data_IF_293992334756
#
_entry.id   IF_293992334756
#
_cell.length_a   1.000
_cell.length_b   1.000
_cell.length_c   1.000
_cell.angle_alpha   90.00
_cell.angle_beta   90.00
_cell.angle_gamma   90.00
#
_symmetry.space_group_name_H-M   'P 1'
#
loop_
_entity.id
_entity.type
_entity.pdbx_description
1 polymer ?
#
# COMPACT_ATOMS: atom_id res chain seq x y z
N UNK A 1 -9.49 14.87 16.47
CA UNK A 1 -8.72 13.88 15.87
C UNK A 1 -9.17 14.14 14.51
N UNK A 2 -8.58 14.52 13.21
CA UNK A 2 -8.92 13.79 11.62
C UNK A 2 -8.55 12.35 11.63
N UNK A 3 -9.60 11.84 11.66
CA UNK A 3 -9.36 10.09 11.19
C UNK A 3 -9.27 9.99 9.51
N UNK A 4 -9.86 10.99 9.09
CA UNK A 4 -9.47 10.31 7.14
C UNK A 4 -7.88 10.91 6.96
N UNK A 5 -6.79 11.14 7.60
CA UNK A 5 -5.74 11.38 7.70
C UNK A 5 -5.26 9.52 7.48
N UNK A 6 -5.00 8.46 8.01
CA UNK A 6 -5.31 7.05 7.91
C UNK A 6 -6.10 6.56 6.58
N UNK A 7 -7.35 7.30 6.08
CA UNK A 7 -7.27 6.45 4.99
C UNK A 7 -6.64 6.50 3.77
N UNK A 8 -6.08 8.16 4.09
CA UNK A 8 -5.32 8.85 2.81
C UNK A 8 -4.13 7.56 3.00
N UNK A 9 -3.15 7.11 4.12
CA UNK A 9 -2.02 5.92 4.29
C UNK A 9 -2.66 4.79 3.52
N UNK A 10 -4.06 4.22 3.64
CA UNK A 10 -4.58 3.07 2.82
C UNK A 10 -4.46 3.30 1.74
N UNK A 11 -5.12 4.22 0.58
CA UNK A 11 -4.71 4.97 -0.32
C UNK A 11 -3.43 5.00 -1.24
N UNK A 12 -2.50 5.86 -0.19
CA UNK A 12 -1.10 5.33 -0.99
C UNK A 12 -0.79 3.92 -0.91
N UNK A 13 -1.08 2.88 0.11
CA UNK A 13 -0.57 1.61 -0.03
C UNK A 13 -1.18 0.94 -0.89
N UNK A 14 -2.41 1.67 -1.31
CA UNK A 14 -3.19 1.19 -2.70
C UNK A 14 -2.21 0.99 -3.99
N UNK A 15 -2.52 2.73 -4.30
CA UNK A 15 -1.95 3.12 -5.46
C UNK A 15 0.03 2.64 -5.70
N UNK A 16 0.33 3.29 -4.50
CA UNK A 16 2.07 2.58 -4.85
C UNK A 16 2.27 1.19 -5.17
N UNK A 17 1.12 0.13 -4.26
CA UNK A 17 1.68 -1.22 -4.73
C UNK A 17 0.85 -1.64 -6.60
N UNK A 18 -0.45 -0.65 -6.81
CA UNK A 18 -0.69 -1.40 -7.90
C UNK A 18 -0.32 -0.24 -9.57
N UNK A 19 0.34 0.93 -8.97
CA UNK A 19 0.86 1.44 -10.16
C UNK A 19 2.47 0.91 -10.01
N UNK A 20 3.14 0.88 -9.43
CA UNK A 20 4.62 0.50 -9.08
C UNK A 20 4.98 -1.00 -9.67
N UNK A 21 4.08 -1.66 -8.85
CA UNK A 21 4.27 -3.18 -9.39
C UNK A 21 4.15 -3.04 -11.14
N UNK A 22 3.52 -2.85 -12.08
CA UNK A 22 3.46 -3.16 -13.23
C UNK A 22 5.08 -2.18 -13.91
N UNK A 23 5.50 -1.46 -12.99
CA UNK A 23 6.53 -0.52 -14.02
C UNK A 23 7.69 -1.35 -13.46
N UNK A 24 7.94 -1.96 -12.12
CA UNK A 24 9.10 -2.63 -11.66
C UNK A 24 9.20 -3.73 -12.50
N UNK A 25 8.12 -4.89 -12.65
CA UNK A 25 8.44 -5.98 -13.49
C UNK A 25 8.18 -5.62 -15.06
N UNK A 26 8.12 -4.41 -15.63
CA UNK A 26 8.24 -4.22 -16.60
C UNK A 26 9.62 -4.13 -17.10
N UNK A 27 10.67 -2.96 -15.93
CA UNK A 27 11.76 -2.43 -15.91
C UNK A 27 12.61 -4.22 -15.87
N UNK A 28 12.35 -5.13 -14.72
CA UNK A 28 13.21 -6.47 -14.12
C UNK A 28 12.92 -7.70 -15.46
N UNK A 29 11.79 -7.44 -16.51
CA UNK A 29 11.18 -8.44 -16.99
C UNK A 29 10.75 -9.72 -16.19
N UNK A 30 10.22 -10.66 -17.64
CA UNK A 30 9.19 -11.47 -16.93
C UNK A 30 10.15 -12.98 -16.42
N UNK A 31 10.88 -13.23 -16.52
CA UNK A 31 11.69 -14.38 -15.99
C UNK A 31 12.01 -14.03 -14.24
N UNK A 32 11.83 -12.37 -14.12
CA UNK A 32 12.24 -11.96 -12.82
C UNK A 32 11.01 -11.50 -12.15
N UNK A 33 10.13 -12.20 -12.04
CA UNK A 33 8.63 -11.81 -11.01
C UNK A 33 9.11 -11.47 -9.82
N UNK A 34 9.54 -11.89 -8.95
CA UNK A 34 9.64 -12.00 -7.64
C UNK A 34 10.58 -11.04 -7.20
N UNK A 35 11.88 -10.91 -8.24
CA UNK A 35 12.23 -9.65 -7.74
C UNK A 35 11.92 -8.09 -8.33
N UNK A 36 10.67 -8.59 -9.49
CA UNK A 36 10.02 -7.54 -9.74
C UNK A 36 8.86 -6.78 -7.84
N UNK A 37 8.83 -7.89 -7.86
CA UNK A 37 8.08 -8.03 -6.33
C UNK A 37 8.91 -7.34 -5.09
N UNK A 38 9.99 -7.76 -4.95
CA UNK A 38 11.09 -7.55 -3.93
C UNK A 38 11.39 -5.82 -4.22
N UNK A 39 11.38 -5.34 -5.56
CA UNK A 39 11.60 -3.80 -5.92
C UNK A 39 10.63 -3.07 -5.70
N UNK A 40 9.19 -3.44 -6.37
CA UNK A 40 8.21 -2.68 -5.88
C UNK A 40 8.08 -2.12 -4.21
N UNK A 41 8.56 -3.52 -3.09
CA UNK A 41 7.90 -3.02 -1.84
C UNK A 41 9.43 -2.34 -1.47
N UNK A 42 10.79 -2.31 -2.11
CA UNK A 42 11.47 -1.71 -1.64
C UNK A 42 11.08 0.63 -2.10
N UNK A 43 10.93 0.22 -3.41
CA UNK A 43 10.40 1.78 -3.91
C UNK A 43 8.96 2.03 -3.44
N UNK A 44 8.07 1.13 -3.01
CA UNK A 44 6.63 1.86 -2.71
C UNK A 44 7.18 2.12 -1.26
N UNK A 45 8.25 1.49 -0.24
CA UNK A 45 8.51 2.30 1.04
C UNK A 45 8.72 3.59 0.87
N UNK A 46 9.55 4.45 -0.60
CA UNK A 46 10.31 5.43 -0.45
C UNK A 46 9.32 6.73 -1.00
N UNK A 47 8.80 5.55 -2.12
CA UNK A 47 7.40 6.98 -2.59
C UNK A 47 6.49 7.13 -1.48
N UNK A 48 5.83 5.74 -0.73
CA UNK A 48 5.33 6.50 0.36
C UNK A 48 5.69 7.32 1.40
N UNK A 49 6.80 7.17 1.91
CA UNK A 49 7.37 8.14 2.89
C UNK A 49 7.31 9.70 2.21
N UNK A 50 7.89 9.43 0.90
CA UNK A 50 7.78 11.04 0.56
C UNK A 50 6.95 11.89 0.30
N UNK A 51 5.49 10.77 -0.15
CA UNK A 51 4.11 11.44 -0.09
C UNK A 51 3.46 11.41 1.48
N UNK A 52 3.73 10.99 2.48
CA UNK A 52 3.46 11.52 3.29
C UNK A 52 4.06 12.76 4.21
N UNK A 53 5.16 12.95 4.03
CA UNK A 53 6.39 13.90 4.22
C UNK A 53 5.32 15.17 3.38
N UNK A 54 5.28 15.18 2.27
CA UNK A 54 5.00 16.37 1.58
C UNK A 54 3.36 16.22 1.99
N UNK A 55 2.60 15.86 2.36
CA UNK A 55 1.20 15.95 2.67
C UNK A 55 0.54 17.11 4.22
N UNK A 56 1.92 16.59 5.05
CA UNK A 56 2.77 16.91 6.04
C UNK A 56 2.92 18.66 6.06
N UNK A 57 3.72 18.66 4.96
CA UNK A 57 4.37 20.10 5.03
C UNK A 57 3.12 20.80 4.44
N UNK A 58 2.26 20.38 3.19
CA UNK A 58 1.47 21.39 2.70
C UNK A 58 0.08 21.45 3.58
N UNK A 59 -0.24 20.29 4.45
CA UNK A 59 -1.61 20.63 5.55
C UNK A 59 -0.98 20.64 7.08
N UNK A 60 -1.38 21.47 7.53
CA UNK A 60 -1.47 22.08 8.82
C UNK A 60 -2.18 21.07 9.42
N UNK A 61 -3.28 20.34 9.22
CA UNK A 61 -4.27 19.32 9.98
C UNK A 61 -3.82 17.99 9.63
N UNK A 62 -2.46 17.99 8.90
CA UNK A 62 -2.41 16.27 8.66
C UNK A 62 -0.95 16.26 9.53
N UNK A 63 -1.25 15.43 10.62
CA UNK A 63 0.39 14.84 11.10
C UNK A 63 -0.22 13.84 11.60
N UNK A 64 1.06 12.51 11.41
CA UNK A 64 1.14 10.94 11.21
C UNK A 64 1.88 10.48 12.67
N UNK A 65 1.73 10.09 13.15
CA UNK A 65 2.75 9.58 13.99
C UNK A 65 3.84 8.60 13.10
N UNK A 66 5.04 8.59 13.44
CA UNK A 66 6.10 7.47 12.29
C UNK A 66 6.71 6.93 13.45
N UNK A 67 6.15 6.30 14.86
CA UNK A 67 6.74 4.52 15.42
C UNK A 67 5.84 4.10 14.47
N UNK A 68 3.82 4.26 15.15
CA UNK A 68 3.53 2.85 14.29
C UNK A 68 2.87 3.59 12.58
N UNK A 69 3.44 4.19 11.87
CA UNK A 69 3.69 4.21 10.69
C UNK A 69 4.92 3.48 10.19
N UNK A 70 5.82 3.34 10.78
CA UNK A 70 6.99 2.72 10.61
C UNK A 70 6.67 1.14 11.08
N UNK A 71 6.14 0.86 12.09
CA UNK A 71 5.75 -0.74 12.31
C UNK A 71 5.17 -1.37 11.14
N UNK A 72 3.74 -0.25 10.90
CA UNK A 72 2.78 -1.06 9.81
C UNK A 72 3.60 -0.92 8.37
N UNK A 73 4.40 -0.01 7.95
CA UNK A 73 5.06 -0.29 6.87
C UNK A 73 6.19 -1.38 6.45
N UNK A 74 6.53 -1.98 8.05
CA UNK A 74 7.59 -2.83 8.09
C UNK A 74 6.49 -4.26 7.98
N UNK A 75 5.33 -4.52 8.31
CA UNK A 75 4.60 -5.46 8.62
C UNK A 75 4.33 -5.67 7.19
N UNK A 76 3.04 -4.35 6.43
CA UNK A 76 3.03 -4.60 5.20
C UNK A 76 4.02 -4.93 4.34
N UNK A 77 5.00 -4.38 4.35
CA UNK A 77 5.64 -4.71 3.32
C UNK A 77 6.19 -6.57 3.23
N UNK A 78 6.50 -6.76 4.14
CA UNK A 78 6.27 -8.07 4.34
C UNK A 78 5.17 -8.82 3.94
N UNK A 79 3.97 -8.52 4.13
CA UNK A 79 2.99 -8.99 3.84
C UNK A 79 2.49 -8.71 1.94
N UNK A 80 2.93 -7.81 1.82
CA UNK A 80 2.63 -6.82 -0.10
C UNK A 80 3.87 -8.55 -0.55
N UNK A 81 4.85 -8.89 -0.23
CA UNK A 81 5.84 -10.02 -1.03
C UNK A 81 4.70 -11.18 -1.41
N UNK A 82 3.71 -11.45 -0.81
CA UNK A 82 2.84 -12.64 -0.53
C UNK A 82 1.49 -12.20 -1.59
N UNK A 83 1.19 -10.74 -1.85
CA UNK A 83 -0.30 -10.32 -1.61
C UNK A 83 0.11 -9.74 -3.59
N UNK A 84 0.89 -9.25 -3.49
CA UNK A 84 0.99 -8.27 -4.48
C UNK A 84 0.85 -9.58 -5.99
N UNK A 85 1.69 -10.76 -6.02
CA UNK A 85 2.01 -11.68 -6.73
C UNK A 85 -0.04 -12.10 -6.72
N UNK A 86 -0.26 -12.61 -5.90
CA UNK A 86 -1.62 -13.06 -6.21
C UNK A 86 -2.79 -11.83 -6.60
N UNK A 87 -2.54 -11.03 -6.13
CA UNK A 87 -3.75 -10.04 -6.50
C UNK A 87 -3.07 -9.03 -8.09
N UNK A 88 -2.22 -9.19 -8.65
CA UNK A 88 -1.95 -9.51 -10.09
C UNK A 88 -2.74 -10.70 -10.99
N UNK A 89 -2.08 -11.55 -10.70
CA UNK A 89 -2.74 -12.51 -11.06
C UNK A 89 -4.19 -12.73 -10.88
N UNK A 90 -4.85 -12.18 -10.08
CA UNK A 90 -6.36 -12.49 -9.92
C UNK A 90 -6.97 -11.30 -10.69
N UNK A 91 -6.34 -10.04 -10.90
CA UNK A 91 -6.58 -9.08 -11.72
C UNK A 91 -6.58 -9.27 -12.95
N UNK A 92 -5.58 -9.70 -13.50
CA UNK A 92 -5.06 -10.38 -14.64
C UNK A 92 -6.11 -11.36 -15.07
N UNK A 93 -6.49 -12.35 -14.55
CA UNK A 93 -7.17 -13.67 -14.92
C UNK A 93 -8.74 -13.18 -15.19
N UNK A 94 -9.48 -11.99 -13.82
CA UNK A 94 -10.79 -11.41 -14.28
C UNK A 94 -10.46 -10.22 -15.48
N UNK A 95 -9.63 -9.63 -16.07
CA UNK A 95 -9.26 -8.95 -16.94
C UNK A 95 -9.16 -9.47 -18.41
N UNK A 96 -9.15 -11.32 -18.66
CA UNK A 96 -9.19 -11.70 -19.76
C UNK A 96 -10.55 -11.61 -21.18
N UNK A 97 -10.89 -10.16 -20.41
CA UNK A 97 -11.49 -10.08 -21.70
C UNK A 97 -11.30 -8.55 -22.08
N UNK A 98 -10.03 -7.99 -21.26
CA UNK A 98 -9.73 -6.47 -21.89
C UNK A 98 -10.35 -5.62 -21.34
N UNK A 99 -10.51 -5.33 -20.30
CA UNK A 99 -11.24 -4.25 -19.58
C UNK A 99 -10.65 -3.99 -18.09
N UNK A 100 -9.87 -3.19 -18.24
CA UNK A 100 -9.43 -2.58 -16.64
C UNK A 100 -10.35 -2.35 -15.50
N UNK A 101 -11.48 -2.26 -15.96
CA UNK A 101 -12.31 -2.12 -14.42
C UNK A 101 -12.24 -3.38 -14.10
N UNK A 102 -12.53 -4.64 -14.89
CA UNK A 102 -12.22 -6.45 -14.61
C UNK A 102 -10.98 -6.14 -13.77
N UNK A 103 -9.65 -5.78 -14.11
CA UNK A 103 -8.25 -6.10 -13.61
C UNK A 103 -8.30 -5.72 -11.98
N UNK A 104 -9.01 -4.03 -11.94
CA UNK A 104 -9.28 -3.39 -10.65
C UNK A 104 -9.90 -3.94 -9.91
N UNK A 105 -11.11 -4.58 -9.99
CA UNK A 105 -11.94 -5.75 -9.34
C UNK A 105 -11.39 -6.94 -8.94
N UNK A 106 -10.58 -7.31 -9.68
CA UNK A 106 -9.80 -8.79 -9.22
C UNK A 106 -8.45 -8.36 -8.19
N UNK A 107 -8.08 -7.16 -8.96
CA UNK A 107 -6.83 -6.96 -7.73
C UNK A 107 -7.29 -6.51 -5.97
N UNK A 108 -8.23 -5.65 -6.45
CA UNK A 108 -8.76 -4.85 -4.97
C UNK A 108 -9.43 -6.12 -4.24
N UNK A 109 -10.05 -7.02 -4.59
CA UNK A 109 -10.52 -8.16 -3.80
C UNK A 109 -9.76 -8.34 -3.45
N UNK A 110 -8.49 -9.30 -3.69
CA UNK A 110 -7.79 -10.28 -3.13
C UNK A 110 -6.73 -9.16 -2.24
N UNK A 111 -6.15 -8.29 -2.51
CA UNK A 111 -5.16 -6.42 -1.92
C UNK A 111 -6.43 -6.21 -0.51
N UNK A 112 -7.14 -6.00 -0.66
CA UNK A 112 -8.16 -5.67 0.43
C UNK A 112 -8.13 -6.03 1.32
N UNK A 113 -8.81 -7.32 1.41
CA UNK A 113 -8.98 -8.63 2.68
C UNK A 113 -7.29 -8.23 3.78
N UNK A 114 -6.33 -8.71 3.64
CA UNK A 114 -4.96 -8.55 4.03
C UNK A 114 -4.57 -7.12 4.44
N UNK A 115 -4.51 -5.89 3.51
CA UNK A 115 -4.31 -4.77 3.88
C UNK A 115 -5.36 -4.37 4.75
N UNK A 116 -6.44 -4.40 4.37
CA UNK A 116 -7.54 -4.41 5.37
C UNK A 116 -7.19 -4.45 6.40
N UNK A 117 -7.30 -5.25 7.39
CA UNK A 117 -7.13 -6.23 7.73
C UNK A 117 -5.69 -5.36 9.26
N UNK A 118 -4.38 -5.61 8.50
CA UNK A 118 -3.04 -4.52 8.67
C UNK A 118 -3.22 -3.19 9.10
N UNK A 119 -4.19 -2.43 7.96
CA UNK A 119 -4.62 -0.91 8.44
C UNK A 119 -5.21 -0.92 9.35
N UNK A 120 -6.39 -1.63 9.50
CA UNK A 120 -6.95 -1.41 10.88
C UNK A 120 -6.67 -1.76 12.35
N UNK A 121 -5.42 -2.42 12.23
CA UNK A 121 -4.52 -2.53 12.98
C UNK A 121 -3.84 -1.55 13.25
N UNK A 122 -3.03 -0.98 12.49
CA UNK A 122 -2.39 0.37 12.66
C UNK A 122 -3.56 1.70 12.60
N UNK A 123 -4.63 1.36 11.94
CA UNK A 123 -5.35 2.46 12.78
C UNK A 123 -5.48 2.47 14.56
N UNK A 124 -6.40 1.45 14.77
CA UNK A 124 -6.31 1.05 16.04
C UNK A 124 -4.94 1.42 17.02
N UNK A 125 -3.74 1.17 16.43
CA UNK A 125 -2.53 1.53 17.38
C UNK A 125 -2.49 2.87 17.38
N UNK A 126 -2.80 3.52 16.14
CA UNK A 126 -2.11 4.95 16.02
C UNK A 126 -3.35 5.68 17.00
N UNK A 127 -4.20 5.42 16.49
CA UNK A 127 -5.30 6.11 17.98
C UNK A 127 -5.18 6.24 19.18
N UNK A 128 -4.61 4.64 19.20
CA UNK A 128 -4.62 4.69 20.75
C UNK A 128 -3.17 5.67 21.18
N UNK A 129 -2.21 5.42 20.17
CA UNK A 129 -0.46 6.14 20.59
C UNK A 129 -0.95 7.66 20.85
N UNK A 130 -1.98 8.32 20.01
CA UNK A 130 -2.23 9.77 20.03
C UNK A 130 -2.69 10.22 21.32
N UNK A 131 -3.70 9.33 21.54
CA UNK A 131 -4.38 9.30 22.78
C UNK A 131 -3.21 9.24 24.48
N UNK A 132 -2.21 8.54 24.02
CA UNK A 132 -1.43 8.20 25.01
C UNK A 132 -0.19 9.57 25.56
N UNK A 133 -0.15 10.60 24.09
CA UNK A 133 1.10 10.97 23.68
C UNK A 133 0.16 12.42 22.91
N UNK A 134 -1.02 12.66 23.34
CA UNK A 134 -1.70 14.09 23.02
C UNK A 134 -2.00 14.56 24.28
#
# INVERSE_FOLDING_TARGET
MNKGKYSVILLLEFLSQLILFPLCWRIVGDRNFYLAVILTVIVSLGVKLFFVNWFEVKSYHFYIPRKPLYFYYGVSGIVAIFIIPRAFIAGAMAASGGELVFFLVGYTIIWLVPNGIIWLIYLFGSLAYEKKYS
#
